data_IF_005221108107
#
_entry.id   IF_005221108107
#
_cell.length_a   1.000
_cell.length_b   1.000
_cell.length_c   1.000
_cell.angle_alpha   90.00
_cell.angle_beta   90.00
_cell.angle_gamma   90.00
#
_symmetry.space_group_name_H-M   'P 1'
#
loop_
_entity.id
_entity.type
_entity.pdbx_description
1 polymer ?
#
# COMPACT_ATOMS: atom_id res chain seq x y z
N UNK A 1 -17.44 -23.43 -14.17
CA UNK A 1 -18.25 -23.58 -13.28
C UNK A 1 -17.90 -23.44 -11.99
N UNK A 2 -18.90 -21.81 -11.58
CA UNK A 2 -18.33 -21.21 -10.52
C UNK A 2 -19.25 -22.29 -9.22
N UNK A 3 -17.94 -22.56 -8.17
CA UNK A 3 -17.65 -23.09 -6.82
C UNK A 3 -19.26 -21.91 -6.14
N UNK A 4 -20.09 -22.85 -5.83
CA UNK A 4 -21.16 -21.58 -4.70
C UNK A 4 -20.34 -21.79 -3.68
N UNK A 5 -19.89 -20.81 -2.41
CA UNK A 5 -19.64 -20.86 -1.33
C UNK A 5 -21.05 -20.47 -0.77
N UNK A 6 -20.95 -21.99 0.37
CA UNK A 6 -22.18 -22.44 1.16
C UNK A 6 -21.99 -20.85 2.18
N UNK A 7 -23.30 -20.59 3.08
CA UNK A 7 -22.91 -19.41 3.83
C UNK A 7 -22.74 -19.99 5.64
N UNK A 8 -21.36 -20.20 5.43
CA UNK A 8 -21.02 -20.04 6.48
C UNK A 8 -20.92 -18.27 6.97
N UNK A 9 -20.92 -17.74 8.19
CA UNK A 9 -20.25 -16.66 8.56
C UNK A 9 -18.84 -16.59 8.07
N UNK A 10 -18.97 -15.79 6.54
CA UNK A 10 -17.51 -15.50 6.17
C UNK A 10 -16.85 -14.91 7.14
N UNK A 11 -15.55 -15.92 7.62
CA UNK A 11 -14.43 -15.43 8.59
C UNK A 11 -13.92 -14.36 7.62
N UNK A 12 -13.50 -13.55 8.58
CA UNK A 12 -12.71 -12.19 8.59
C UNK A 12 -12.24 -12.22 7.50
N UNK A 13 -11.32 -12.91 7.23
CA UNK A 13 -10.35 -13.29 5.70
C UNK A 13 -11.41 -13.99 4.80
N UNK A 14 -10.56 -13.99 3.63
CA UNK A 14 -11.23 -14.77 2.58
C UNK A 14 -10.41 -16.08 2.09
N UNK A 15 -10.75 -16.49 1.50
CA UNK A 15 -10.71 -17.83 1.07
C UNK A 15 -9.52 -17.84 0.24
N UNK A 16 -8.20 -18.67 0.01
CA UNK A 16 -7.39 -18.41 -1.37
C UNK A 16 -6.58 -17.06 -1.43
N UNK A 17 -6.41 -16.11 -0.09
CA UNK A 17 -6.33 -14.62 -0.48
C UNK A 17 -4.89 -14.48 -0.82
N UNK A 18 -4.13 -15.67 -0.84
CA UNK A 18 -3.00 -14.96 -1.95
C UNK A 18 -3.00 -14.96 -3.33
N UNK A 19 -3.57 -15.78 -4.02
CA UNK A 19 -4.43 -16.21 -5.39
C UNK A 19 -5.47 -14.62 -5.61
N UNK A 20 -6.03 -14.15 -4.57
CA UNK A 20 -6.91 -12.90 -5.08
C UNK A 20 -5.88 -12.04 -5.13
N UNK A 21 -5.25 -11.93 -4.18
CA UNK A 21 -3.66 -10.78 -4.26
C UNK A 21 -2.96 -10.45 -5.52
N UNK A 22 -2.47 -11.90 -6.12
CA UNK A 22 -2.17 -11.89 -7.40
C UNK A 22 -2.84 -11.51 -8.55
N UNK A 23 -4.78 -12.10 -8.38
CA UNK A 23 -5.48 -11.17 -9.24
C UNK A 23 -5.34 -9.86 -9.21
N UNK A 24 -5.62 -9.44 -8.21
CA UNK A 24 -5.94 -7.62 -7.71
C UNK A 24 -4.28 -7.25 -8.63
N UNK A 25 -3.45 -7.53 -8.34
CA UNK A 25 -2.32 -7.19 -8.69
C UNK A 25 -1.76 -6.67 -10.34
N UNK A 26 -2.21 -8.01 -11.03
CA UNK A 26 -2.56 -8.02 -12.17
C UNK A 26 -3.70 -7.63 -13.16
N UNK A 27 -4.94 -7.17 -12.11
CA UNK A 27 -5.95 -6.28 -12.62
C UNK A 27 -5.17 -4.74 -13.06
N UNK A 28 -4.97 -4.66 -11.84
CA UNK A 28 -4.50 -3.53 -11.62
C UNK A 28 -3.06 -2.35 -12.73
N UNK A 29 -2.01 -4.09 -12.89
CA UNK A 29 -1.37 -3.51 -14.20
C UNK A 29 -1.62 -3.38 -15.74
N UNK A 30 -2.68 -4.37 -15.68
CA UNK A 30 -3.29 -4.28 -17.17
C UNK A 30 -4.34 -2.65 -17.20
N UNK A 31 -4.62 -2.00 -16.16
CA UNK A 31 -5.34 -0.59 -15.92
C UNK A 31 -4.52 0.45 -16.42
N UNK A 32 -2.90 0.15 -15.64
CA UNK A 32 -1.82 1.01 -15.41
C UNK A 32 -1.47 1.20 -16.87
N UNK A 33 -1.19 -0.29 -17.47
CA UNK A 33 -0.35 -0.18 -18.75
C UNK A 33 -1.33 0.48 -20.12
N UNK A 34 -2.86 0.36 -19.72
CA UNK A 34 -3.67 1.58 -20.65
C UNK A 34 -3.71 2.81 -19.99
N UNK A 35 -3.93 3.29 -19.48
CA UNK A 35 -3.83 4.79 -18.74
C UNK A 35 -2.27 5.11 -19.25
N UNK A 36 -1.18 4.36 -19.18
CA UNK A 36 0.40 4.70 -19.55
C UNK A 36 0.36 5.27 -21.00
N UNK A 37 -0.46 4.16 -21.69
CA UNK A 37 -0.51 4.35 -23.22
C UNK A 37 -1.06 5.59 -23.69
N UNK A 38 -2.09 5.74 -23.19
CA UNK A 38 -2.67 7.02 -23.83
C UNK A 38 -2.45 7.85 -22.88
N UNK A 39 -1.79 8.24 -21.95
CA UNK A 39 -0.88 9.74 -21.36
C UNK A 39 -0.16 9.38 -22.10
N UNK A 40 0.61 8.74 -22.47
CA UNK A 40 1.98 8.85 -23.67
C UNK A 40 1.29 9.41 -24.65
N UNK A 41 0.25 8.83 -25.26
CA UNK A 41 0.25 9.44 -26.36
C UNK A 41 -0.45 11.19 -26.72
N UNK A 42 -0.95 11.39 -25.61
CA UNK A 42 -1.03 12.81 -25.09
C UNK A 42 0.22 13.42 -25.41
N UNK A 43 1.04 13.42 -24.40
CA UNK A 43 2.25 14.13 -24.00
C UNK A 43 3.45 14.16 -25.10
N UNK A 44 3.49 12.49 -25.60
CA UNK A 44 4.42 12.12 -26.71
C UNK A 44 4.24 12.48 -28.03
N UNK A 45 3.72 13.29 -28.63
CA UNK A 45 3.18 13.49 -30.26
C UNK A 45 4.16 13.43 -31.20
N UNK A 46 5.22 13.62 -31.24
CA UNK A 46 6.13 13.42 -31.57
C UNK A 46 7.56 12.44 -31.36
N UNK A 47 7.07 11.08 -30.25
CA UNK A 47 8.00 10.34 -29.89
C UNK A 47 8.91 10.11 -29.33
N UNK A 48 8.68 11.79 -28.45
CA UNK A 48 9.20 12.42 -27.34
C UNK A 48 8.91 13.21 -26.43
N UNK A 49 8.88 13.10 -25.45
CA UNK A 49 8.17 14.07 -24.23
C UNK A 49 7.90 15.41 -24.67
N UNK A 50 7.06 16.33 -24.38
CA UNK A 50 7.26 17.96 -24.44
C UNK A 50 6.85 18.17 -23.54
N UNK A 51 7.67 18.59 -22.49
CA UNK A 51 7.67 19.63 -21.50
C UNK A 51 6.21 20.43 -21.55
N UNK A 52 6.03 21.29 -22.43
CA UNK A 52 5.04 22.17 -22.68
C UNK A 52 3.88 21.49 -22.25
N UNK A 53 3.73 20.20 -23.04
CA UNK A 53 2.31 19.38 -23.21
C UNK A 53 2.53 18.75 -21.69
N UNK A 54 3.29 18.35 -21.30
CA UNK A 54 3.27 17.49 -19.95
C UNK A 54 2.93 18.51 -18.63
N UNK A 55 3.20 19.76 -18.75
CA UNK A 55 2.72 20.98 -17.40
C UNK A 55 1.30 20.99 -17.82
N UNK A 56 0.60 21.09 -19.35
CA UNK A 56 -0.38 21.44 -19.59
C UNK A 56 -1.44 20.38 -19.04
N UNK A 57 -1.00 18.84 -19.21
CA UNK A 57 -1.24 17.83 -19.11
C UNK A 57 -0.62 17.50 -17.51
N UNK A 58 -0.32 17.92 -16.69
CA UNK A 58 0.22 18.24 -15.09
C UNK A 58 -0.89 16.76 -14.47
N UNK A 59 -2.03 17.31 -14.27
CA UNK A 59 -3.23 16.70 -13.64
C UNK A 59 -2.79 14.73 -14.07
N UNK A 60 -2.98 14.74 -15.39
CA UNK A 60 -3.32 13.66 -15.54
C UNK A 60 -1.34 12.71 -15.81
N UNK A 61 -0.79 13.60 -15.90
CA UNK A 61 1.03 13.00 -15.68
C UNK A 61 0.95 12.23 -13.97
N UNK A 62 0.67 13.31 -13.31
CA UNK A 62 0.46 13.22 -11.68
C UNK A 62 0.09 12.01 -11.49
N UNK A 63 -1.43 12.05 -12.14
CA UNK A 63 -2.48 10.84 -11.59
C UNK A 63 -2.20 9.61 -12.17
N UNK A 64 -1.50 9.13 -13.63
CA UNK A 64 -0.83 8.42 -13.89
C UNK A 64 0.39 7.91 -12.61
N UNK A 65 1.27 8.69 -12.21
CA UNK A 65 2.40 8.43 -11.16
C UNK A 65 1.68 7.97 -9.88
N UNK A 66 0.56 8.44 -9.54
CA UNK A 66 -0.28 7.96 -8.62
C UNK A 66 -0.98 6.48 -8.75
N UNK A 67 -1.51 6.37 -9.82
CA UNK A 67 -2.10 4.85 -10.49
C UNK A 67 -1.17 3.77 -10.32
N UNK A 68 0.29 4.60 -10.54
CA UNK A 68 1.75 3.20 -10.85
C UNK A 68 1.95 3.11 -9.57
N UNK A 69 2.00 3.93 -8.23
CA UNK A 69 2.08 4.08 -7.13
C UNK A 69 1.46 2.65 -6.40
N UNK A 70 -0.06 2.54 -7.09
CA UNK A 70 -1.41 1.54 -6.34
C UNK A 70 -0.98 0.51 -6.80
N UNK A 71 -1.16 0.80 -7.98
CA UNK A 71 -0.52 -0.79 -8.58
C UNK A 71 0.77 -1.48 -8.37
N UNK A 72 1.76 -1.15 -8.10
CA UNK A 72 3.24 -1.04 -6.93
C UNK A 72 2.83 -1.63 -5.86
N UNK A 73 1.84 -1.28 -5.01
CA UNK A 73 1.41 -1.82 -3.77
C UNK A 73 0.61 -2.79 -3.42
N UNK A 74 -0.32 -2.97 -4.69
CA UNK A 74 -1.00 -4.20 -5.25
C UNK A 74 0.35 -5.54 -5.27
N UNK A 75 0.86 -5.03 -6.15
CA UNK A 75 2.18 -5.40 -6.55
C UNK A 75 2.93 -6.47 -5.57
N UNK A 76 3.11 -5.54 -4.51
CA UNK A 76 3.99 -6.00 -2.93
C UNK A 76 3.32 -6.74 -2.07
N UNK A 77 1.97 -6.12 -1.93
CA UNK A 77 1.11 -7.60 -1.31
C UNK A 77 1.29 -8.61 -1.63
N UNK A 78 0.91 -8.72 -2.95
CA UNK A 78 0.79 -10.02 -3.38
C UNK A 78 2.15 -10.87 -3.12
N UNK A 79 3.05 -10.61 -3.43
CA UNK A 79 4.36 -10.86 -3.10
C UNK A 79 5.10 -10.89 -1.82
N UNK A 80 4.52 -9.97 -1.13
CA UNK A 80 4.63 -10.37 0.30
C UNK A 80 4.04 -11.34 1.19
N UNK A 81 2.87 -11.38 0.50
CA UNK A 81 1.98 -12.93 0.92
C UNK A 81 2.81 -13.80 0.34
N UNK A 82 2.63 -14.01 -1.24
CA UNK A 82 3.66 -15.47 -1.12
C UNK A 82 4.70 -15.70 -0.11
N UNK A 83 6.00 -14.51 -0.27
CA UNK A 83 7.41 -14.89 0.74
C UNK A 83 6.83 -15.18 2.15
N UNK A 84 6.24 -14.71 2.40
CA UNK A 84 5.24 -15.09 4.21
C UNK A 84 4.40 -16.15 4.28
N UNK A 85 4.15 -16.86 3.13
CA UNK A 85 2.97 -17.78 3.28
C UNK A 85 4.34 -19.35 2.95
N UNK A 86 5.27 -19.22 2.00
CA UNK A 86 6.07 -19.99 1.94
C UNK A 86 7.34 -20.21 3.00
N UNK A 87 6.98 -19.59 4.09
CA UNK A 87 7.80 -19.40 5.29
C UNK A 87 6.75 -20.10 6.80
N UNK A 88 5.34 -20.13 6.26
CA UNK A 88 4.52 -20.18 7.09
C UNK A 88 4.21 -19.40 8.40
N UNK A 89 4.49 -18.00 8.17
CA UNK A 89 4.77 -16.24 8.38
C UNK A 89 3.45 -15.87 8.42
N UNK A 90 2.69 -16.14 7.18
CA UNK A 90 1.62 -15.58 6.94
C UNK A 90 0.67 -15.94 7.78
N UNK A 91 0.26 -14.87 8.59
CA UNK A 91 -0.75 -15.06 10.18
C UNK A 91 -2.17 -14.30 9.52
N UNK A 92 -3.02 -14.56 10.79
CA UNK A 92 -3.98 -13.59 10.32
C UNK A 92 -4.14 -12.07 10.54
N UNK A 93 -3.34 -11.62 11.03
CA UNK A 93 -2.98 -9.87 11.27
C UNK A 93 -2.37 -10.00 9.72
N UNK A 94 -1.25 -10.31 8.92
CA UNK A 94 -0.86 -10.14 8.34
C UNK A 94 -2.01 -10.59 6.72
N UNK A 95 -2.72 -11.55 6.91
CA UNK A 95 -3.54 -12.02 5.89
C UNK A 95 -4.67 -10.75 5.96
N UNK A 96 -5.21 -10.34 7.15
CA UNK A 96 -6.37 -8.78 6.83
C UNK A 96 -5.66 -7.52 6.83
N UNK A 97 -4.08 -7.42 7.15
CA UNK A 97 -3.80 -6.59 6.58
C UNK A 97 -3.61 -6.16 4.93
N UNK A 98 -2.95 -7.10 4.24
CA UNK A 98 -2.96 -7.40 3.08
C UNK A 98 -4.39 -7.40 2.09
N UNK A 99 -5.29 -8.07 2.89
CA UNK A 99 -6.78 -8.22 2.46
C UNK A 99 -8.01 -6.57 2.49
N UNK A 100 -7.20 -5.84 3.72
CA UNK A 100 -8.10 -4.77 3.97
C UNK A 100 -7.38 -3.60 2.61
N UNK A 101 -6.17 -3.18 2.82
CA UNK A 101 -5.15 -2.86 1.80
C UNK A 101 -5.69 -2.82 0.13
N UNK A 102 -5.73 -4.22 0.04
CA UNK A 102 -6.01 -4.43 -1.42
C UNK A 102 -7.12 -4.04 -2.23
N UNK A 103 -8.21 -4.79 -1.34
CA UNK A 103 -9.56 -4.30 -1.26
C UNK A 103 -10.14 -2.33 -1.90
N UNK A 104 -8.90 -1.74 -0.14
CA UNK A 104 -9.47 -0.34 -0.82
C UNK A 104 -8.68 0.21 -2.16
N UNK A 105 -7.37 -0.39 -2.28
CA UNK A 105 -6.82 0.03 -3.49
C UNK A 105 -6.96 0.08 -4.76
N UNK A 106 -8.12 -1.17 -4.67
CA UNK A 106 -9.05 -1.29 -6.17
C UNK A 106 -9.86 -0.91 -6.08
N UNK A 107 -10.40 -0.24 -5.02
CA UNK A 107 -11.60 0.26 -5.08
C UNK A 107 -11.17 1.83 -4.99
N UNK A 108 -10.39 2.44 -4.59
CA UNK A 108 -9.80 3.79 -4.65
C UNK A 108 -9.43 3.99 -6.22
N UNK A 109 -8.74 3.10 -7.09
CA UNK A 109 -8.53 2.90 -8.22
C UNK A 109 -9.46 3.26 -9.21
N UNK A 110 -10.46 2.04 -9.22
CA UNK A 110 -11.90 2.32 -9.86
C UNK A 110 -12.96 4.02 -9.53
N UNK A 111 -12.85 4.42 -8.28
CA UNK A 111 -13.56 5.24 -7.89
C UNK A 111 -12.84 6.77 -7.90
N UNK A 112 -11.82 6.69 -7.93
CA UNK A 112 -10.19 7.84 -8.10
C UNK A 112 -9.65 7.81 -6.22
N UNK A 113 -8.33 7.91 -6.75
CA UNK A 113 -7.29 8.16 -6.00
C UNK A 113 -7.13 9.25 -5.37
N UNK A 114 -7.29 9.81 -4.46
CA UNK A 114 -6.47 10.96 -3.42
C UNK A 114 -5.27 11.44 -3.82
N UNK A 115 -4.98 12.27 -4.23
CA UNK A 115 -3.44 13.07 -4.71
C UNK A 115 -3.38 14.06 -3.26
N UNK A 116 -4.49 14.49 -3.22
CA UNK A 116 -4.07 15.35 -1.85
C UNK A 116 -5.96 14.95 -1.23
N UNK A 117 -5.92 16.11 -0.58
CA UNK A 117 -7.85 16.17 -0.27
C UNK A 117 -8.62 16.85 -1.33
N UNK A 118 -8.27 17.81 -2.03
CA UNK A 118 -9.22 18.11 -3.00
C UNK A 118 -9.05 17.92 -3.86
N UNK A 119 -7.90 17.29 -4.70
CA UNK A 119 -7.87 16.30 -5.95
C UNK A 119 -7.48 14.88 -6.19
N UNK A 120 -8.22 14.77 -6.94
CA UNK A 120 -8.53 12.89 -7.53
C UNK A 120 -7.91 12.17 -8.24
N UNK A 121 -7.13 11.67 -8.79
CA UNK A 121 -6.82 11.12 -10.11
C UNK A 121 -7.68 10.01 -10.75
N UNK A 122 -8.79 10.20 -11.61
CA UNK A 122 -9.73 9.28 -11.83
C UNK A 122 -9.39 8.48 -13.53
N UNK A 123 -9.88 7.49 -13.51
CA UNK A 123 -9.86 6.57 -14.93
C UNK A 123 -9.59 7.84 -15.98
N UNK A 124 -10.91 8.12 -16.13
CA UNK A 124 -11.61 9.02 -17.51
C UNK A 124 -10.39 10.12 -17.74
N UNK A 125 -9.59 10.77 -16.69
CA UNK A 125 -9.01 11.73 -16.80
C UNK A 125 -7.39 10.93 -17.55
N UNK A 126 -6.99 9.74 -17.07
CA UNK A 126 -6.35 9.30 -17.90
C UNK A 126 -6.56 8.39 -19.16
N UNK A 127 -7.89 9.00 -19.94
CA UNK A 127 -8.23 8.32 -20.90
C UNK A 127 -8.98 7.05 -21.16
N UNK A 128 -8.76 6.34 -19.60
CA UNK A 128 -10.25 5.16 -19.36
C UNK A 128 -11.51 5.24 -19.28
N UNK A 129 -12.13 4.04 -20.43
CA UNK A 129 -13.20 4.08 -20.04
C UNK A 129 -13.90 2.92 -19.25
N UNK A 130 -15.06 2.95 -18.53
CA UNK A 130 -15.50 2.04 -17.64
C UNK A 130 -15.36 0.99 -17.43
N UNK A 131 -15.67 0.18 -19.22
CA UNK A 131 -15.00 -0.69 -19.52
C UNK A 131 -13.58 -1.22 -19.18
N UNK A 132 -12.84 -0.58 -19.46
CA UNK A 132 -10.83 -0.47 -18.97
C UNK A 132 -10.99 -0.94 -17.08
N UNK A 133 -12.00 -0.42 -16.78
CA UNK A 133 -11.82 -1.04 -14.71
C UNK A 133 -12.04 -1.99 -14.98
N UNK A 134 -13.63 -3.01 -15.75
CA UNK A 134 -14.14 -3.92 -15.19
C UNK A 134 -13.29 -5.22 -14.98
N UNK A 135 -11.60 -5.50 -15.00
CA UNK A 135 -11.00 -6.63 -14.07
C UNK A 135 -10.68 -6.01 -12.45
N UNK A 136 -10.75 -4.50 -11.88
CA UNK A 136 -10.56 -4.20 -10.88
C UNK A 136 -11.67 -4.60 -10.12
N UNK A 137 -13.23 -4.55 -10.42
CA UNK A 137 -14.40 -4.70 -9.98
C UNK A 137 -14.88 -6.82 -9.59
N UNK A 138 -14.12 -7.13 -10.73
CA UNK A 138 -13.86 -8.69 -10.93
C UNK A 138 -13.45 -9.26 -9.89
N UNK A 139 -12.31 -8.59 -9.40
CA UNK A 139 -11.70 -9.04 -8.31
C UNK A 139 -12.68 -9.19 -6.71
N UNK A 140 -12.46 -10.37 -6.29
CA UNK A 140 -13.35 -10.64 -5.13
C UNK A 140 -12.90 -9.79 -3.79
N UNK A 141 -11.34 -9.05 -3.90
CA UNK A 141 -10.99 -8.18 -3.00
C UNK A 141 -11.48 -6.45 -3.15
N UNK A 142 -11.96 -6.97 -4.55
CA UNK A 142 -12.74 -4.97 -4.43
C UNK A 142 -14.13 -5.58 -3.58
N UNK A 143 -14.60 -6.39 -3.24
CA UNK A 143 -16.17 -6.21 -2.89
C UNK A 143 -15.74 -6.87 -1.30
N UNK A 144 -15.01 -7.45 -0.93
CA UNK A 144 -14.82 -8.45 0.59
C UNK A 144 -13.22 -8.16 1.10
N UNK A 145 -12.73 -7.14 0.57
CA UNK A 145 -11.69 -7.46 1.00
C UNK A 145 -11.54 -6.12 2.04
N UNK A 146 -12.13 -5.35 2.16
CA UNK A 146 -12.08 -4.13 2.95
C UNK A 146 -13.32 -3.84 3.79
N UNK A 147 -13.94 -5.18 4.39
CA UNK A 147 -15.30 -5.05 5.05
C UNK A 147 -15.16 -4.42 6.63
N UNK A 148 -16.07 -4.23 7.17
CA UNK A 148 -16.26 -3.47 8.54
C UNK A 148 -15.86 -5.08 9.53
N UNK A 149 -16.07 -6.29 9.35
CA UNK A 149 -15.83 -7.06 10.18
C UNK A 149 -13.99 -7.84 9.95
N UNK A 150 -14.09 -7.41 8.46
CA UNK A 150 -12.18 -7.57 8.42
C UNK A 150 -11.31 -6.23 9.20
N UNK A 151 -12.08 -5.33 9.77
CA UNK A 151 -11.45 -3.94 9.89
C UNK A 151 -11.36 -4.06 12.02
N UNK A 152 -12.84 -4.22 11.95
CA UNK A 152 -12.73 -4.93 13.60
C UNK A 152 -11.74 -5.89 14.17
N UNK A 153 -11.54 -7.09 13.24
CA UNK A 153 -10.99 -8.15 13.41
C UNK A 153 -9.32 -7.66 13.81
N UNK A 154 -9.01 -6.86 12.71
CA UNK A 154 -7.44 -6.36 12.73
C UNK A 154 -7.37 -5.41 13.80
N UNK A 155 -7.98 -4.66 14.04
CA UNK A 155 -8.46 -3.59 15.26
C UNK A 155 -8.01 -4.62 16.54
N UNK A 156 -9.09 -5.66 17.11
CA UNK A 156 -8.88 -6.52 17.65
C UNK A 156 -7.33 -7.22 18.62
N UNK A 157 -6.82 -7.84 17.05
CA UNK A 157 -5.21 -8.37 16.97
C UNK A 157 -4.59 -7.28 17.19
N UNK A 158 -4.38 -6.15 16.80
CA UNK A 158 -3.57 -4.74 16.81
C UNK A 158 -3.57 -4.70 18.63
N UNK A 159 -4.88 -4.36 19.17
CA UNK A 159 -4.97 -4.09 20.30
C UNK A 159 -4.34 -5.68 21.49
N UNK A 160 -4.28 -6.71 21.18
CA UNK A 160 -3.74 -7.76 22.06
C UNK A 160 -2.17 -7.45 21.37
N UNK A 161 -1.33 -6.70 20.53
CA UNK A 161 -0.21 -6.29 20.20
C UNK A 161 0.09 -6.97 19.02
N UNK A 162 -0.78 -7.34 18.22
CA UNK A 162 0.20 -8.07 17.11
C UNK A 162 -0.37 -7.30 15.89
N UNK A 163 0.92 -6.83 15.34
CA UNK A 163 0.93 -5.73 14.50
C UNK A 163 1.48 -6.53 12.97
N UNK A 164 1.90 -7.66 12.93
CA UNK A 164 2.16 -8.05 11.81
C UNK A 164 3.64 -8.56 11.78
N UNK A 165 3.95 -9.28 10.87
CA UNK A 165 5.07 -9.73 10.26
C UNK A 165 5.74 -9.00 9.19
N UNK A 166 6.59 -8.04 9.27
CA UNK A 166 7.14 -7.50 8.75
C UNK A 166 8.06 -8.13 7.00
N UNK A 167 7.90 -9.51 7.43
CA UNK A 167 8.80 -10.01 6.18
C UNK A 167 10.61 -9.87 5.74
N UNK A 168 11.06 -9.21 7.26
CA UNK A 168 12.45 -8.71 7.58
C UNK A 168 12.97 -9.94 7.93
N UNK A 169 14.22 -10.16 7.32
CA UNK A 169 15.36 -11.39 8.15
C UNK A 169 15.80 -10.95 9.55
N UNK A 170 16.81 -11.89 10.04
CA UNK A 170 16.84 -11.72 11.32
C UNK A 170 17.32 -10.29 11.62
N UNK A 171 18.96 -10.22 10.87
CA UNK A 171 19.33 -9.21 10.44
C UNK A 171 18.79 -7.77 11.15
N UNK A 172 18.01 -7.72 10.00
CA UNK A 172 17.15 -6.37 9.59
C UNK A 172 16.26 -6.19 10.89
N UNK A 173 15.37 -6.99 10.84
CA UNK A 173 15.01 -7.52 12.62
C UNK A 173 15.60 -7.05 13.57
N UNK A 174 16.90 -7.03 14.14
CA UNK A 174 17.45 -6.59 15.00
C UNK A 174 17.42 -5.31 15.07
N UNK A 175 18.62 -4.91 13.76
CA UNK A 175 18.58 -3.78 13.47
C UNK A 175 17.44 -2.77 14.51
N UNK A 176 16.06 -3.32 13.41
CA UNK A 176 15.01 -2.65 14.29
C UNK A 176 14.66 -2.34 15.31
N UNK A 177 14.73 -3.71 16.12
CA UNK A 177 14.55 -3.80 17.46
C UNK A 177 15.26 -2.45 18.73
N UNK A 178 16.74 -2.80 18.07
CA UNK A 178 17.90 -2.00 18.40
C UNK A 178 17.49 -0.44 18.61
N UNK A 179 16.99 -0.20 17.12
CA UNK A 179 16.21 1.41 16.95
C UNK A 179 15.27 1.51 17.61
N UNK A 180 14.39 0.68 17.71
CA UNK A 180 13.06 0.91 18.30
C UNK A 180 13.19 1.07 19.78
N UNK A 181 14.18 0.10 20.36
CA UNK A 181 14.68 0.88 21.86
C UNK A 181 14.98 1.79 22.41
N UNK A 182 16.19 2.16 21.41
CA UNK A 182 16.95 3.36 21.44
C UNK A 182 16.07 4.39 21.49
N UNK A 183 14.91 4.58 20.69
CA UNK A 183 13.76 5.81 20.31
C UNK A 183 12.96 5.47 21.79
N UNK A 184 12.83 4.26 22.14
CA UNK A 184 11.63 4.58 23.63
C UNK A 184 12.62 4.98 24.90
N UNK A 185 13.74 4.59 24.84
CA UNK A 185 14.78 4.85 26.06
C UNK A 185 14.85 6.22 26.11
N UNK A 186 15.80 6.82 24.88
CA UNK A 186 17.13 8.13 24.62
C UNK A 186 15.96 8.82 24.03
N UNK A 187 14.47 8.53 23.31
CA UNK A 187 14.23 10.11 22.36
C UNK A 187 12.88 10.42 23.08
N UNK A 188 12.17 9.13 22.81
CA UNK A 188 10.30 9.52 23.32
C UNK A 188 10.21 10.34 24.79
N UNK A 189 11.08 10.08 26.08
CA UNK A 189 10.74 10.19 26.91
C UNK A 189 11.01 11.96 26.90
N UNK A 190 12.18 12.06 26.43
CA UNK A 190 12.43 13.74 26.43
C UNK A 190 11.73 14.72 25.09
N UNK A 191 11.50 14.37 23.61
CA UNK A 191 11.41 14.61 22.56
C UNK A 191 10.02 15.88 23.01
N UNK A 192 9.06 15.68 24.08
CA UNK A 192 8.14 16.75 23.87
C UNK A 192 8.90 17.93 24.59
N UNK A 193 9.64 17.73 25.72
CA UNK A 193 10.50 18.82 26.09
C UNK A 193 11.25 19.72 25.59
N UNK A 194 12.32 19.03 24.71
CA UNK A 194 13.19 20.06 23.62
C UNK A 194 12.06 20.32 22.72
N UNK A 195 11.01 20.00 22.13
CA UNK A 195 9.98 20.96 21.56
C UNK A 195 9.73 22.00 22.24
N UNK A 196 8.77 22.14 23.33
CA UNK A 196 8.79 23.18 24.64
C UNK A 196 9.73 23.91 24.00
N UNK A 197 10.79 23.98 24.73
CA UNK A 197 12.15 24.51 24.64
C UNK A 197 12.33 25.32 23.40
N UNK A 198 11.99 24.67 22.21
CA UNK A 198 12.63 25.10 21.30
C UNK A 198 14.21 24.50 20.76
N UNK A 199 14.79 23.53 21.91
CA UNK A 199 15.73 23.14 21.70
C UNK A 199 16.10 22.44 20.21
N UNK A 200 17.75 22.57 20.31
CA UNK A 200 18.12 21.33 18.96
C UNK A 200 17.74 19.61 19.79
N UNK A 201 17.93 18.80 19.28
CA UNK A 201 18.38 17.45 19.63
C UNK A 201 19.69 17.29 20.24
N UNK A 202 19.55 16.99 21.53
CA UNK A 202 21.11 17.15 21.85
C UNK A 202 22.24 16.02 21.54
N UNK A 203 22.96 17.10 21.71
CA UNK A 203 24.68 16.56 21.00
C UNK A 203 24.92 15.03 21.51
N UNK A 204 24.41 14.66 22.76
CA UNK A 204 24.37 13.55 23.49
C UNK A 204 24.05 12.36 22.61
N UNK A 205 22.64 12.61 21.82
CA UNK A 205 22.06 11.74 21.30
C UNK A 205 22.82 11.33 19.98
N UNK A 206 22.94 12.62 19.14
CA UNK A 206 23.90 12.33 17.78
C UNK A 206 25.07 11.47 18.13
N UNK A 207 25.60 11.81 19.33
CA UNK A 207 27.09 11.04 19.47
C UNK A 207 26.71 9.33 20.01
N UNK A 208 25.28 8.95 20.81
CA UNK A 208 24.84 7.80 21.39
C UNK A 208 24.73 6.74 19.98
N UNK A 209 24.03 7.70 18.97
CA UNK A 209 23.39 6.93 17.69
C UNK A 209 24.67 6.78 16.88
N UNK A 210 26.48 7.61 16.83
CA UNK A 210 27.48 7.57 16.35
C UNK A 210 28.07 6.30 16.62
N UNK A 211 28.29 6.13 17.67
CA UNK A 211 28.93 4.61 18.74
C UNK A 211 27.54 3.49 18.09
N UNK A 212 26.29 3.77 17.87
CA UNK A 212 25.67 2.36 17.25
C UNK A 212 26.01 2.61 15.56
N UNK A 213 26.76 2.75 15.29
CA UNK A 213 27.22 3.07 13.61
C UNK A 213 26.71 2.95 13.04
N UNK A 214 25.50 4.18 13.53
CA UNK A 214 24.29 5.40 12.64
C UNK A 214 24.28 5.53 11.31
N UNK A 215 26.31 6.13 11.64
CA UNK A 215 26.75 7.34 10.68
C UNK A 215 28.31 6.59 9.89
#
# INVERSE_FOLDING_TARGET
>A
MAAVESGHPAGAVVSHLVDHLIQASRAADLVLAKARAHVAARVMPGGKISGKILDREQHAAHGLAWLATYAAVLRELAQYAERLTASGRFGETEQLTAQIAAGEYLNQIAGGIPMNQGEFARLQDLGLSRSDAAPLHDCVLAQRGNTAEARARLTERIADGQFGDSGLDDTLADIAQTMRRFVQDKVAPHAHDWHRRNAYVPLEIVQELAELGVF
#
